data_IF_851764873518
#
_entry.id   IF_851764873518
#
_cell.length_a   1.000
_cell.length_b   1.000
_cell.length_c   1.000
_cell.angle_alpha   90.00
_cell.angle_beta   90.00
_cell.angle_gamma   90.00
#
_symmetry.space_group_name_H-M   'P 1'
#
loop_
_entity.id
_entity.type
_entity.pdbx_description
1 polymer ?
#
# COMPACT_ATOMS: atom_id res chain seq x y z
N UNK A 1 3.36 9.00 6.56
CA UNK A 1 4.81 9.93 6.80
C UNK A 1 5.07 10.95 5.37
N UNK A 2 5.95 12.11 6.28
CA UNK A 2 6.00 12.94 4.89
C UNK A 2 7.49 12.99 4.09
N UNK A 3 7.04 12.78 2.87
CA UNK A 3 8.16 12.73 1.88
C UNK A 3 8.41 14.34 1.44
N UNK A 4 10.13 14.32 1.51
CA UNK A 4 10.50 15.82 1.48
C UNK A 4 11.75 15.36 -0.36
N UNK A 5 11.73 16.16 -0.89
CA UNK A 5 12.87 15.48 -1.96
C UNK A 5 12.58 17.10 -3.38
N UNK A 6 14.01 17.24 -3.73
CA UNK A 6 13.71 18.00 -4.96
C UNK A 6 13.44 17.96 -5.86
N UNK A 7 12.56 17.82 -7.01
CA UNK A 7 11.96 17.42 -7.87
C UNK A 7 13.25 17.68 -9.61
N UNK A 8 13.17 16.99 -10.36
CA UNK A 8 13.28 17.53 -11.96
C UNK A 8 12.34 17.63 -12.48
N UNK A 9 12.60 17.97 -13.74
CA UNK A 9 11.68 18.28 -14.93
C UNK A 9 10.81 17.13 -15.23
N UNK A 10 9.59 17.25 -15.85
CA UNK A 10 8.28 16.18 -15.58
C UNK A 10 6.97 17.10 -15.56
N UNK A 11 6.22 15.90 -15.63
CA UNK A 11 5.09 15.96 -14.73
C UNK A 11 4.75 14.99 -13.43
N UNK A 12 4.19 16.62 -12.90
CA UNK A 12 4.31 16.48 -11.21
C UNK A 12 3.46 15.01 -10.52
N UNK A 13 3.02 14.47 -11.18
CA UNK A 13 2.25 13.24 -11.28
C UNK A 13 3.14 11.47 -11.38
N UNK A 14 4.19 11.99 -12.17
CA UNK A 14 5.24 11.20 -12.62
C UNK A 14 5.71 10.93 -11.80
N UNK A 15 6.35 12.45 -11.58
CA UNK A 15 8.50 12.59 -11.43
C UNK A 15 7.26 11.90 -9.61
N UNK A 16 6.50 12.43 -8.90
CA UNK A 16 6.47 11.71 -7.53
C UNK A 16 5.86 10.30 -7.45
N UNK A 17 5.24 9.85 -8.43
CA UNK A 17 5.52 8.36 -8.24
C UNK A 17 6.25 7.45 -8.52
N UNK A 18 7.41 7.82 -10.00
CA UNK A 18 8.64 7.35 -9.91
C UNK A 18 9.29 7.68 -8.31
N UNK A 19 9.36 9.15 -8.11
CA UNK A 19 10.26 9.19 -6.28
C UNK A 19 9.86 8.52 -5.47
N UNK A 20 8.51 8.09 -5.35
CA UNK A 20 8.13 7.45 -4.09
C UNK A 20 7.74 6.06 -4.40
N UNK A 21 7.89 5.57 -5.45
CA UNK A 21 7.60 4.07 -5.61
C UNK A 21 6.30 3.60 -5.52
N UNK A 22 5.54 4.97 -5.87
CA UNK A 22 3.85 4.40 -5.75
C UNK A 22 2.85 4.25 -6.79
N UNK A 23 1.49 3.78 -7.36
CA UNK A 23 1.16 3.89 -8.27
C UNK A 23 0.36 5.24 -8.66
N UNK A 24 1.12 5.51 -10.13
CA UNK A 24 0.33 7.05 -10.41
C UNK A 24 -1.07 7.95 -10.31
N UNK A 25 -1.71 6.70 -10.26
CA UNK A 25 -3.21 6.92 -10.04
C UNK A 25 -3.01 7.21 -8.11
N UNK A 26 -2.72 6.83 -7.44
CA UNK A 26 -2.48 7.04 -6.04
C UNK A 26 -1.85 8.42 -6.07
N UNK A 27 -0.80 8.71 -6.75
CA UNK A 27 -0.09 9.84 -6.69
C UNK A 27 -1.30 11.32 -6.87
N UNK A 28 -2.02 10.71 -8.07
CA UNK A 28 -3.40 11.61 -8.59
C UNK A 28 -4.23 12.44 -7.84
N UNK A 29 -4.38 10.77 -6.91
CA UNK A 29 -6.14 11.28 -5.53
C UNK A 29 -4.95 12.36 -4.77
N UNK A 30 -3.87 11.97 -4.50
CA UNK A 30 -2.99 12.62 -3.36
C UNK A 30 -2.71 14.11 -3.78
N UNK A 31 -2.65 14.25 -4.64
CA UNK A 31 -2.55 15.76 -5.36
C UNK A 31 -4.01 16.40 -5.46
N UNK A 32 -5.18 15.72 -5.58
CA UNK A 32 -6.53 16.17 -5.32
C UNK A 32 -6.95 16.34 -3.92
N UNK A 33 -6.33 15.60 -2.82
CA UNK A 33 -6.80 16.20 -1.39
C UNK A 33 -5.96 16.83 -0.60
N UNK A 34 -4.84 17.55 -1.73
CA UNK A 34 -3.75 18.64 -1.70
C UNK A 34 -2.71 17.95 -0.80
N UNK A 35 -2.63 16.94 -0.40
CA UNK A 35 -1.42 15.64 0.13
C UNK A 35 0.11 15.83 -0.30
N UNK A 36 -0.01 16.67 -1.85
CA UNK A 36 1.03 16.49 -2.48
C UNK A 36 1.17 18.11 -3.25
N UNK A 37 2.42 18.89 -2.22
CA UNK A 37 2.66 20.45 -2.49
C UNK A 37 4.12 20.57 -3.66
N UNK A 38 4.17 21.44 -4.35
CA UNK A 38 5.26 21.91 -4.81
C UNK A 38 5.44 23.50 -4.57
N UNK A 39 6.52 23.23 -3.90
CA UNK A 39 7.20 25.08 -3.17
C UNK A 39 6.30 25.56 -1.88
N UNK A 40 5.90 24.42 -1.61
CA UNK A 40 4.62 24.45 -0.40
C UNK A 40 2.66 24.50 -0.94
N UNK A 41 3.09 24.56 -2.10
CA UNK A 41 1.65 25.06 -2.69
C UNK A 41 0.60 23.95 -3.51
N UNK A 42 -0.23 23.79 -3.17
CA UNK A 42 -0.89 22.63 -4.14
C UNK A 42 -1.51 23.05 -5.45
N UNK A 43 -1.29 21.80 -6.38
CA UNK A 43 -1.02 22.26 -7.72
C UNK A 43 -1.95 21.44 -8.44
N UNK A 44 -2.39 21.09 -10.09
CA UNK A 44 -2.96 20.48 -10.40
C UNK A 44 -2.15 19.07 -10.76
N UNK A 45 -2.53 18.08 -10.68
CA UNK A 45 -2.09 16.47 -11.29
C UNK A 45 -1.04 16.31 -12.52
N UNK A 46 -1.89 17.86 -13.54
CA UNK A 46 -0.97 18.49 -14.90
C UNK A 46 0.07 18.96 -14.70
N UNK A 47 0.59 19.76 -13.66
CA UNK A 47 1.34 20.99 -13.63
C UNK A 47 2.51 20.21 -14.20
N UNK A 48 3.43 20.57 -14.52
CA UNK A 48 4.80 20.71 -15.15
C UNK A 48 5.74 21.23 -13.92
N UNK A 49 6.96 20.63 -13.91
CA UNK A 49 7.82 20.42 -13.07
C UNK A 49 8.87 21.09 -13.86
N UNK A 50 9.63 22.22 -13.77
CA UNK A 50 11.00 22.51 -14.20
C UNK A 50 12.10 21.69 -13.95
N UNK A 51 12.09 21.76 -12.70
CA UNK A 51 13.48 20.59 -11.74
C UNK A 51 13.92 22.08 -11.28
N UNK A 52 14.40 21.59 -10.02
CA UNK A 52 14.60 21.78 -8.62
C UNK A 52 13.83 22.39 -7.54
N UNK A 53 12.16 22.12 -7.86
CA UNK A 53 11.26 22.48 -6.88
C UNK A 53 11.24 21.45 -5.76
N UNK A 54 11.07 22.12 -4.31
CA UNK A 54 11.11 21.67 -3.46
C UNK A 54 8.95 20.57 -3.58
N UNK A 55 9.58 19.20 -3.41
CA UNK A 55 8.08 18.70 -3.22
C UNK A 55 8.18 18.14 -1.96
N UNK A 56 6.70 18.23 -1.03
CA UNK A 56 6.22 17.56 -0.23
C UNK A 56 5.03 16.60 -0.54
N UNK A 57 5.24 15.19 -0.04
CA UNK A 57 4.21 14.37 -0.05
C UNK A 57 3.88 13.63 0.89
N UNK A 58 3.12 13.69 1.36
CA UNK A 58 2.08 13.32 2.70
C UNK A 58 1.57 11.83 2.15
N UNK A 59 2.02 10.90 1.07
CA UNK A 59 1.36 9.79 0.35
C UNK A 59 2.02 8.48 1.24
N UNK A 60 1.26 7.16 1.22
CA UNK A 60 1.58 6.19 1.79
C UNK A 60 2.70 5.93 0.52
N UNK A 61 3.95 5.25 0.85
CA UNK A 61 4.66 4.71 -0.12
C UNK A 61 4.42 3.19 -0.39
N UNK A 62 4.59 2.61 -1.35
CA UNK A 62 4.50 1.12 -1.38
C UNK A 62 4.86 0.70 -0.74
N UNK A 63 3.84 -0.11 0.23
CA UNK A 63 4.19 -1.24 1.47
C UNK A 63 5.08 -2.02 1.11
N UNK A 64 6.54 -1.61 1.53
CA UNK A 64 7.05 -2.87 1.89
C UNK A 64 6.65 -4.52 2.37
N UNK A 65 5.45 -4.50 1.80
CA UNK A 65 5.12 -6.26 1.83
C UNK A 65 5.99 -7.41 1.80
N UNK A 66 6.81 -7.66 2.82
CA UNK A 66 7.36 -9.02 2.90
C UNK A 66 6.90 -10.24 2.66
N UNK A 67 7.15 -10.99 2.14
CA UNK A 67 6.73 -12.42 2.14
C UNK A 67 7.09 -12.96 3.44
N UNK A 68 6.01 -13.80 4.30
CA UNK A 68 6.69 -14.55 5.50
C UNK A 68 6.04 -15.90 5.43
N UNK A 69 7.09 -16.64 5.53
CA UNK A 69 6.35 -18.31 5.50
C UNK A 69 6.40 -18.33 6.87
N UNK A 70 5.04 -19.02 6.85
CA UNK A 70 4.40 -19.83 8.32
C UNK A 70 3.20 -20.54 8.24
N UNK A 71 2.87 -21.12 8.85
CA UNK A 71 1.49 -22.01 8.46
C UNK A 71 0.43 -21.41 8.69
N UNK A 72 -0.21 -21.21 7.77
CA UNK A 72 -1.34 -21.04 6.91
C UNK A 72 -2.48 -22.06 6.58
N UNK A 73 -3.25 -22.38 7.29
CA UNK A 73 -4.30 -23.69 6.70
C UNK A 73 -5.46 -22.90 5.99
N UNK A 74 -5.53 -23.88 4.59
CA UNK A 74 -5.93 -23.10 3.93
C UNK A 74 -7.43 -24.12 4.00
N UNK A 75 -8.57 -24.34 4.13
CA UNK A 75 -9.79 -24.67 4.37
C UNK A 75 -10.48 -25.18 2.93
N UNK A 76 -10.37 -23.63 2.02
CA UNK A 76 -11.23 -23.68 0.56
C UNK A 76 -10.32 -22.60 -0.37
N UNK A 77 -10.54 -23.36 -1.76
CA UNK A 77 -9.79 -22.87 -2.41
C UNK A 77 -10.46 -22.96 -4.20
N UNK A 78 -10.93 -22.20 -4.44
CA UNK A 78 -11.28 -21.78 -5.78
C UNK A 78 -11.32 -20.86 -7.21
N UNK A 79 -10.81 -20.75 -8.40
CA UNK A 79 -10.80 -19.59 -9.20
C UNK A 79 -10.84 -18.13 -8.60
N UNK A 80 -11.98 -18.12 -7.58
CA UNK A 80 -12.15 -16.72 -7.17
C UNK A 80 -12.32 -16.02 -5.70
N UNK A 81 -11.91 -17.23 -4.84
CA UNK A 81 -11.45 -17.07 -3.12
C UNK A 81 -10.74 -18.05 -2.62
N UNK A 82 -10.59 -17.68 -1.57
CA UNK A 82 -9.34 -18.60 -0.85
C UNK A 82 -9.79 -18.60 0.81
N UNK A 83 -10.14 -19.27 1.70
CA UNK A 83 -10.60 -19.45 3.10
C UNK A 83 -9.78 -19.91 3.60
N UNK A 84 -8.80 -18.97 4.58
CA UNK A 84 -7.61 -19.45 5.31
C UNK A 84 -8.40 -19.26 7.12
N UNK A 85 -7.49 -19.94 8.17
CA UNK A 85 -7.87 -20.20 9.01
C UNK A 85 -6.63 -19.77 9.71
N UNK A 86 -7.40 -18.49 10.34
CA UNK A 86 -5.87 -17.15 11.01
C UNK A 86 -5.79 -17.86 12.31
N UNK A 87 -4.94 -17.75 13.09
CA UNK A 87 -4.60 -18.09 14.66
C UNK A 87 -5.04 -16.61 15.33
N UNK A 88 -5.29 -17.01 16.71
CA UNK A 88 -5.13 -15.53 17.23
C UNK A 88 -4.01 -15.10 17.63
N UNK A 89 -3.68 -13.71 17.68
CA UNK A 89 -2.46 -13.03 17.92
C UNK A 89 -1.35 -12.35 16.83
N UNK A 90 -2.50 -12.60 15.49
CA UNK A 90 -1.63 -11.76 14.22
C UNK A 90 -2.37 -11.10 13.76
N UNK A 91 -2.10 -9.81 12.85
CA UNK A 91 -2.73 -9.31 12.78
C UNK A 91 -3.46 -9.62 11.04
N UNK A 92 -4.40 -9.05 10.74
CA UNK A 92 -4.83 -9.07 9.02
C UNK A 92 -4.54 -8.74 8.33
N UNK A 93 -4.44 -7.29 8.44
CA UNK A 93 -3.15 -6.52 7.74
C UNK A 93 -2.17 -5.92 8.01
N UNK A 94 -1.27 -5.59 7.76
CA UNK A 94 -0.57 -4.34 8.25
C UNK A 94 -1.00 -3.14 8.68
N UNK A 95 0.01 -2.48 9.66
CA UNK A 95 -0.89 -1.27 9.76
C UNK A 95 0.64 -0.39 10.23
N UNK A 96 0.40 1.15 10.44
CA UNK A 96 1.66 2.27 10.39
C UNK A 96 2.59 1.67 11.50
N UNK A 97 2.02 0.68 12.53
CA UNK A 97 3.21 0.51 13.33
C UNK A 97 3.92 -0.85 13.66
N UNK A 98 3.16 -1.83 12.32
CA UNK A 98 3.79 -3.35 12.29
C UNK A 98 3.44 -3.42 10.78
N UNK A 99 4.46 -3.47 9.94
CA UNK A 99 4.31 -4.28 8.65
C UNK A 99 4.12 -5.30 8.52
N UNK A 100 4.53 -6.57 9.45
CA UNK A 100 5.05 -8.10 9.44
C UNK A 100 4.27 -8.79 10.41
N UNK A 101 4.63 -9.91 9.93
CA UNK A 101 3.85 -10.74 11.20
C UNK A 101 2.29 -11.10 10.52
N UNK A 102 2.00 -10.39 10.06
CA UNK A 102 0.26 -10.32 9.46
C UNK A 102 0.20 -11.77 8.83
N UNK A 103 -1.02 -11.52 8.32
CA UNK A 103 -1.83 -12.52 7.63
C UNK A 103 -1.50 -12.16 6.27
N UNK A 104 -1.71 -11.52 6.08
CA UNK A 104 -1.26 -10.56 4.74
C UNK A 104 0.32 -11.15 4.02
N UNK A 105 0.97 -11.09 5.14
CA UNK A 105 2.65 -11.41 4.80
C UNK A 105 2.99 -13.11 4.76
N UNK A 106 1.84 -13.55 5.08
CA UNK A 106 1.57 -15.36 4.90
C UNK A 106 1.19 -15.52 3.97
N UNK A 107 0.00 -14.77 3.26
CA UNK A 107 -0.27 -14.86 2.22
C UNK A 107 0.16 -14.79 0.51
N UNK A 108 1.11 -13.70 0.91
CA UNK A 108 2.33 -13.42 -0.02
C UNK A 108 3.48 -14.63 -0.30
N UNK A 109 3.61 -15.43 0.80
CA UNK A 109 4.63 -16.02 0.98
C UNK A 109 3.77 -17.27 0.48
N UNK A 110 2.86 -17.50 -0.10
CA UNK A 110 2.14 -18.68 -0.98
C UNK A 110 2.38 -18.39 -2.64
N UNK A 111 2.83 -17.22 -2.81
CA UNK A 111 2.78 -16.85 -4.41
C UNK A 111 1.43 -17.03 -5.23
N UNK A 112 0.70 -17.04 -4.25
CA UNK A 112 -1.02 -17.09 -5.14
C UNK A 112 -1.06 -15.72 -5.76
N UNK A 113 -1.66 -15.09 -6.90
CA UNK A 113 -2.63 -13.96 -7.14
C UNK A 113 -2.97 -13.53 -6.25
N UNK A 114 -3.12 -12.43 -5.97
CA UNK A 114 -3.76 -11.92 -4.50
C UNK A 114 -4.29 -10.42 -5.13
N UNK A 115 -5.96 -10.24 -5.04
CA UNK A 115 -6.49 -9.02 -5.53
C UNK A 115 -6.00 -7.60 -4.46
N UNK A 116 -5.44 -6.88 -5.87
CA UNK A 116 -5.24 -5.26 -4.93
C UNK A 116 -6.44 -4.15 -4.51
N UNK A 117 -7.81 -4.90 -5.02
CA UNK A 117 -8.81 -3.71 -4.70
C UNK A 117 -9.20 -3.50 -3.41
N UNK A 118 -8.76 -4.39 -2.38
CA UNK A 118 -8.57 -3.86 -1.01
C UNK A 118 -7.67 -2.38 -0.52
N UNK A 119 -6.76 -2.35 -1.30
CA UNK A 119 -5.46 -1.67 -1.16
C UNK A 119 -3.76 -2.30 -0.83
N UNK A 120 -3.14 -1.23 -1.28
CA UNK A 120 -1.60 -1.83 -0.98
C UNK A 120 -1.32 -2.55 -0.48
N UNK A 121 -1.78 -2.14 0.73
CA UNK A 121 -1.59 -3.19 2.23
C UNK A 121 -2.83 -4.47 2.70
N UNK A 122 -3.66 -4.58 1.80
CA UNK A 122 -4.09 -5.30 2.16
C UNK A 122 -4.51 -6.32 0.59
N UNK A 123 -3.58 -7.02 -0.04
CA UNK A 123 -3.93 -7.98 -1.27
C UNK A 123 -4.70 -9.12 -0.57
N UNK A 124 -5.56 -9.27 -1.50
CA UNK A 124 -6.46 -10.67 -1.02
C UNK A 124 -7.37 -10.50 0.55
N UNK A 125 -7.53 -9.11 0.86
CA UNK A 125 -8.21 -9.31 1.91
C UNK A 125 -9.81 -8.27 1.63
N UNK A 126 -10.84 -9.50 2.42
CA UNK A 126 -12.56 -8.77 1.48
C UNK A 126 -12.80 -8.03 2.90
N UNK A 127 -12.25 -9.02 3.72
CA UNK A 127 -13.01 -8.56 5.85
C UNK A 127 -11.81 -8.87 6.69
N UNK A 128 -11.77 -8.16 7.71
CA UNK A 128 -10.78 -8.83 8.81
C UNK A 128 -11.29 -9.40 10.57
N UNK A 129 -10.03 -9.92 10.67
CA UNK A 129 -10.74 -10.69 12.09
C UNK A 129 -10.01 -9.73 12.54
N UNK A 130 -9.80 -9.20 13.95
CA UNK A 130 -9.33 -8.88 15.25
C UNK A 130 -7.92 -9.61 15.59
N UNK A 131 -6.94 -8.98 16.08
CA UNK A 131 -5.57 -9.61 16.34
C UNK A 131 -5.92 -10.75 17.46
N UNK A 132 -6.35 -10.52 18.85
CA UNK A 132 -6.77 -11.48 19.29
C UNK A 132 -7.88 -12.80 18.82
N UNK A 133 -8.61 -12.53 17.85
CA UNK A 133 -9.87 -13.48 17.17
C UNK A 133 -9.00 -14.39 16.29
N UNK A 134 -9.63 -15.68 16.60
CA UNK A 134 -9.27 -16.92 15.89
C UNK A 134 -10.60 -17.38 14.54
N UNK A 135 -10.14 -17.53 13.70
CA UNK A 135 -11.24 -17.71 12.58
C UNK A 135 -11.18 -18.16 11.33
N UNK A 136 -12.13 -18.26 10.59
CA UNK A 136 -12.14 -17.86 8.96
C UNK A 136 -12.33 -16.77 8.50
N UNK A 137 -11.59 -16.48 7.42
CA UNK A 137 -11.36 -15.77 6.91
C UNK A 137 -11.00 -15.57 5.14
#
# INVERSE_FOLDING_TARGET
MEHRFSAHAGRLDAVVAERLGVPRAEVQRGIEHGLVRVDGEVRSKSHRLHGGEAISAALAGPTDLEPEAAPLPILFEDEHLLVASKPAGILTHPTPSRLTGTLVNRLLATGRPLSRLGGEDRPGIVHRLDSGTSGLI
#
